data_IF_047665487360
#
_entry.id   IF_047665487360
#
_cell.length_a   1.000
_cell.length_b   1.000
_cell.length_c   1.000
_cell.angle_alpha   90.00
_cell.angle_beta   90.00
_cell.angle_gamma   90.00
#
_symmetry.space_group_name_H-M   'P 1'
#
loop_
_entity.id
_entity.type
_entity.pdbx_description
1 polymer ?
#
# COMPACT_ATOMS: atom_id res chain seq x y z
N UNK A 1 -25.19 -31.67 9.38
CA UNK A 1 -24.70 -30.51 9.50
C UNK A 1 -25.56 -29.83 8.01
N UNK A 2 -26.06 -28.84 8.36
CA UNK A 2 -27.14 -28.18 7.50
C UNK A 2 -25.86 -27.12 7.12
N UNK A 3 -25.66 -27.15 5.29
CA UNK A 3 -25.16 -25.28 4.90
C UNK A 3 -25.51 -24.38 5.13
N UNK A 4 -24.85 -23.11 5.47
CA UNK A 4 -25.10 -22.05 5.58
C UNK A 4 -25.87 -21.70 4.16
N UNK A 5 -27.09 -21.66 4.54
CA UNK A 5 -27.56 -20.84 3.37
C UNK A 5 -27.24 -19.20 3.37
N UNK A 6 -26.68 -19.02 1.87
CA UNK A 6 -26.66 -17.84 1.20
C UNK A 6 -27.91 -16.91 1.68
N UNK A 7 -28.17 -16.36 2.39
CA UNK A 7 -29.04 -15.16 2.55
C UNK A 7 -28.89 -14.20 1.71
N UNK A 8 -29.57 -14.24 0.53
CA UNK A 8 -29.95 -13.24 -0.76
C UNK A 8 -30.29 -11.88 -0.14
N UNK A 9 -29.63 -10.51 -0.41
CA UNK A 9 -30.11 -9.46 -0.18
C UNK A 9 -29.77 -8.80 1.41
N UNK A 10 -28.58 -9.42 1.97
CA UNK A 10 -28.34 -8.62 3.01
C UNK A 10 -27.15 -7.55 2.39
N UNK A 11 -26.92 -6.43 2.61
CA UNK A 11 -25.70 -5.94 2.17
C UNK A 11 -24.21 -6.90 2.46
N UNK A 12 -23.57 -6.84 2.27
CA UNK A 12 -21.87 -7.68 2.37
C UNK A 12 -21.81 -7.16 3.97
N UNK A 13 -21.75 -8.20 5.03
CA UNK A 13 -21.16 -7.97 6.09
C UNK A 13 -20.15 -7.05 5.93
N UNK A 14 -20.26 -5.42 6.96
CA UNK A 14 -19.60 -4.85 7.22
C UNK A 14 -18.25 -5.17 7.32
N UNK A 15 -17.29 -5.70 6.85
CA UNK A 15 -15.88 -5.99 7.46
C UNK A 15 -14.99 -5.30 7.87
N UNK A 16 -14.94 -5.10 9.39
CA UNK A 16 -14.26 -4.14 9.67
C UNK A 16 -12.74 -5.36 9.73
N UNK A 17 -12.28 -4.31 8.52
CA UNK A 17 -10.72 -5.25 8.00
C UNK A 17 -9.23 -4.80 8.99
N UNK A 18 -9.29 -3.82 9.64
CA UNK A 18 -8.04 -3.47 10.97
C UNK A 18 -8.55 -4.48 12.24
N UNK A 19 -9.32 -4.71 12.32
CA UNK A 19 -9.44 -5.85 14.11
C UNK A 19 -9.00 -7.40 13.54
N UNK A 20 -9.35 -7.42 12.38
CA UNK A 20 -8.85 -9.08 11.68
C UNK A 20 -7.55 -9.74 11.99
N UNK A 21 -7.20 -10.06 12.92
CA UNK A 21 -5.65 -11.05 12.46
C UNK A 21 -5.54 -11.63 11.31
N UNK A 22 -4.15 -12.04 11.36
CA UNK A 22 -3.38 -12.54 10.13
C UNK A 22 -4.46 -13.85 9.29
N UNK A 23 -4.85 -14.49 10.49
CA UNK A 23 -5.76 -16.02 10.06
C UNK A 23 -6.91 -15.55 9.19
N UNK A 24 -7.69 -14.86 9.91
CA UNK A 24 -9.21 -14.26 9.53
C UNK A 24 -8.95 -13.48 8.06
N UNK A 25 -7.43 -12.59 7.92
CA UNK A 25 -7.89 -11.95 6.56
C UNK A 25 -7.50 -12.80 5.44
N UNK A 26 -6.83 -13.83 5.74
CA UNK A 26 -6.55 -15.08 4.76
C UNK A 26 -7.73 -15.56 4.37
N UNK A 27 -8.53 -16.12 5.58
CA UNK A 27 -9.19 -16.60 4.76
C UNK A 27 -11.03 -15.67 4.37
N UNK A 28 -11.05 -14.72 4.81
CA UNK A 28 -11.44 -13.45 4.16
C UNK A 28 -11.16 -13.40 2.93
N UNK A 29 -10.06 -13.61 2.17
CA UNK A 29 -9.40 -13.27 0.78
C UNK A 29 -9.60 -14.24 0.16
N UNK A 30 -9.27 -15.64 0.88
CA UNK A 30 -9.57 -16.47 0.36
C UNK A 30 -11.49 -16.68 -0.08
N UNK A 31 -12.26 -16.90 0.43
CA UNK A 31 -13.78 -16.36 0.49
C UNK A 31 -14.10 -15.35 -0.50
N UNK A 32 -13.31 -14.56 -0.85
CA UNK A 32 -13.55 -13.76 -1.74
C UNK A 32 -13.05 -12.99 -3.28
N UNK A 33 -12.02 -14.22 -2.88
CA UNK A 33 -11.12 -14.75 -4.48
C UNK A 33 -10.47 -15.87 -4.63
N UNK A 34 -11.95 -16.65 -4.91
CA UNK A 34 -11.78 -18.49 -4.86
C UNK A 34 -9.92 -18.69 -6.28
N UNK A 35 -10.14 -17.48 -6.81
CA UNK A 35 -9.37 -17.41 -8.39
C UNK A 35 -7.69 -17.87 -7.33
N UNK A 36 -7.18 -17.45 -5.64
CA UNK A 36 -6.17 -17.17 -5.16
C UNK A 36 -6.03 -19.16 -5.10
N UNK A 37 -6.87 -19.76 -4.58
CA UNK A 37 -6.40 -21.24 -4.25
C UNK A 37 -6.04 -21.90 -5.48
N UNK A 38 -6.60 -21.31 -6.73
CA UNK A 38 -5.56 -21.89 -8.02
C UNK A 38 -4.55 -21.39 -8.70
N UNK A 39 -4.32 -20.11 -8.41
CA UNK A 39 -2.92 -19.03 -8.99
C UNK A 39 -1.98 -19.33 -8.25
N UNK A 40 -1.87 -19.88 -7.16
CA UNK A 40 -0.98 -19.55 -5.97
C UNK A 40 -0.50 -20.69 -5.18
N UNK A 41 -1.36 -21.98 -5.50
CA UNK A 41 -1.34 -23.13 -5.33
C UNK A 41 -0.74 -23.45 -3.50
N UNK A 42 -1.96 -23.02 -2.45
CA UNK A 42 -1.57 -22.44 -1.46
C UNK A 42 -1.26 -23.93 -0.48
N UNK A 43 -0.11 -24.65 -0.29
CA UNK A 43 0.58 -25.64 0.62
C UNK A 43 1.24 -24.93 1.86
N UNK A 44 -0.14 -24.68 2.56
CA UNK A 44 -0.05 -24.08 3.77
C UNK A 44 0.19 -22.52 3.96
N UNK A 45 -0.71 -21.76 4.63
CA UNK A 45 -1.17 -20.09 5.30
C UNK A 45 -0.48 -19.91 6.53
N UNK A 46 0.78 -20.91 6.81
CA UNK A 46 1.69 -20.30 8.16
C UNK A 46 2.70 -19.33 7.74
N UNK A 47 2.97 -19.35 6.50
CA UNK A 47 4.46 -19.11 5.34
C UNK A 47 4.07 -17.73 5.14
N UNK A 48 4.90 -16.59 5.37
CA UNK A 48 5.16 -15.67 5.33
C UNK A 48 5.22 -15.15 4.09
N UNK A 49 5.63 -16.14 3.15
CA UNK A 49 5.89 -15.25 1.73
C UNK A 49 4.62 -15.93 0.60
N UNK A 50 4.05 -16.91 1.65
CA UNK A 50 2.79 -17.42 0.96
C UNK A 50 1.37 -16.08 1.33
N UNK A 51 1.40 -15.93 2.58
CA UNK A 51 0.44 -14.03 2.99
C UNK A 51 0.91 -13.62 2.26
N UNK A 52 2.60 -12.99 1.90
CA UNK A 52 2.76 -11.46 0.89
C UNK A 52 1.77 -11.76 -0.31
N UNK A 53 2.20 -12.94 -0.55
CA UNK A 53 1.70 -13.03 -2.39
C UNK A 53 0.04 -12.98 -2.63
N UNK A 54 -0.44 -13.79 -1.22
CA UNK A 54 -1.95 -13.26 -1.18
C UNK A 54 -1.91 -11.77 -0.94
N UNK A 55 -1.31 -11.15 0.09
CA UNK A 55 -1.66 -9.59 0.39
C UNK A 55 -1.25 -8.97 -1.15
N UNK A 56 -0.23 -8.94 -1.67
CA UNK A 56 -0.26 -8.58 -3.10
C UNK A 56 -1.33 -8.59 -3.92
N UNK A 57 -1.71 -10.19 -4.25
CA UNK A 57 -3.00 -10.10 -5.00
C UNK A 57 -4.16 -9.38 -4.74
N UNK A 58 -4.36 -9.57 -3.61
CA UNK A 58 -5.65 -8.97 -3.07
C UNK A 58 -5.58 -7.42 -3.14
N UNK A 59 -4.46 -6.86 -2.71
CA UNK A 59 -4.33 -5.30 -3.03
C UNK A 59 -3.43 -4.71 -4.38
N UNK A 60 -3.77 -5.69 -5.59
CA UNK A 60 -3.78 -5.50 -6.88
C UNK A 60 -5.59 -5.15 -7.31
N UNK A 61 -6.66 -5.37 -6.17
CA UNK A 61 -7.83 -5.32 -6.46
C UNK A 61 -8.32 -4.21 -6.36
N UNK A 62 -9.83 -4.25 -6.28
CA UNK A 62 -10.09 -2.74 -5.55
C UNK A 62 -11.27 -2.82 -4.26
N UNK A 63 -11.17 -2.03 -3.45
CA UNK A 63 -12.59 -1.89 -2.58
C UNK A 63 -12.02 -2.51 -1.22
N UNK A 64 -13.01 -3.72 -0.53
CA UNK A 64 -12.58 -4.60 0.72
C UNK A 64 -11.40 -5.62 -0.27
N UNK A 65 -11.37 -5.67 -0.82
CA UNK A 65 -10.09 -7.21 -1.47
C UNK A 65 -8.40 -5.97 -1.19
N UNK A 66 -9.02 -4.96 -1.48
CA UNK A 66 -7.36 -4.21 -1.45
C UNK A 66 -7.06 -4.03 0.00
N UNK A 67 -8.08 -3.48 0.72
CA UNK A 67 -7.89 -3.24 1.97
C UNK A 67 -7.57 -4.20 2.57
N UNK A 68 -7.80 -5.81 2.80
CA UNK A 68 -7.76 -7.01 3.67
C UNK A 68 -6.38 -7.10 2.88
N UNK A 69 -6.16 -6.96 1.51
CA UNK A 69 -4.36 -7.08 0.91
C UNK A 69 -3.18 -6.25 1.43
N UNK A 70 -3.76 -5.17 2.05
CA UNK A 70 -3.45 -4.28 2.36
C UNK A 70 -2.54 -4.78 3.85
N UNK A 71 -3.84 -4.36 4.50
CA UNK A 71 -3.63 -4.87 5.94
C UNK A 71 -2.56 -6.39 6.01
N UNK A 72 -2.81 -7.14 5.40
CA UNK A 72 -2.03 -8.47 5.47
C UNK A 72 -0.56 -8.18 5.27
N UNK A 73 -0.09 -7.50 3.80
CA UNK A 73 1.39 -6.81 4.10
C UNK A 73 1.76 -6.11 4.80
N UNK A 74 0.92 -4.98 5.61
CA UNK A 74 0.73 -4.70 7.06
C UNK A 74 1.57 -5.39 8.10
N UNK A 75 0.50 -6.37 8.43
CA UNK A 75 0.91 -7.26 9.63
C UNK A 75 2.13 -7.46 9.32
N UNK A 76 2.65 -8.35 8.32
CA UNK A 76 4.11 -8.88 7.66
C UNK A 76 5.28 -7.78 7.72
N UNK A 77 5.09 -6.58 7.89
CA UNK A 77 5.65 -5.59 7.99
C UNK A 77 6.17 -5.19 9.21
N UNK A 78 7.96 -5.37 9.55
CA UNK A 78 8.44 -5.26 10.86
C UNK A 78 8.07 -4.18 11.82
N UNK A 79 7.98 -2.99 10.93
CA UNK A 79 7.71 -1.59 11.09
C UNK A 79 6.27 -1.68 11.80
N UNK A 80 5.25 -2.15 10.70
CA UNK A 80 4.00 -1.84 10.72
C UNK A 80 3.66 -1.16 9.25
N UNK A 81 4.88 -0.62 8.80
CA UNK A 81 4.39 0.13 7.64
C UNK A 81 5.19 -0.58 6.12
N UNK A 82 3.99 -0.23 5.29
CA UNK A 82 4.33 -0.87 4.22
C UNK A 82 5.02 0.38 3.33
N UNK A 83 6.25 -0.66 2.52
CA UNK A 83 7.28 0.21 1.43
C UNK A 83 6.75 -0.14 0.17
N UNK A 84 7.29 0.62 -0.72
CA UNK A 84 7.31 -0.07 -2.02
C UNK A 84 8.72 -0.96 -2.30
N UNK A 85 8.36 -2.09 -2.89
CA UNK A 85 9.34 -2.88 -2.84
C UNK A 85 10.61 -2.14 -3.97
N UNK A 86 12.01 -2.24 -3.89
CA UNK A 86 13.37 -2.18 -3.77
C UNK A 86 13.14 -1.90 -5.26
N UNK A 87 12.41 -2.41 -6.22
CA UNK A 87 12.27 -2.35 -7.62
C UNK A 87 11.31 -1.20 -8.51
N UNK A 88 10.73 -0.67 -7.44
CA UNK A 88 9.44 0.03 -7.59
C UNK A 88 10.00 1.19 -8.18
N UNK A 89 9.77 1.68 -9.19
CA UNK A 89 10.29 2.67 -10.18
C UNK A 89 9.59 2.80 -11.60
N UNK A 90 8.76 3.96 -11.42
CA UNK A 90 7.56 4.46 -12.42
C UNK A 90 8.62 5.58 -13.51
N UNK A 91 9.21 5.98 -12.75
CA UNK A 91 10.12 7.11 -13.60
C UNK A 91 11.53 6.56 -14.36
N UNK A 92 11.92 7.14 -14.96
CA UNK A 92 13.02 6.95 -16.10
C UNK A 92 14.16 7.91 -15.47
N UNK A 93 13.95 8.72 -15.10
CA UNK A 93 14.55 9.72 -14.14
C UNK A 93 14.65 9.35 -12.72
N UNK A 94 15.40 9.17 -12.33
CA UNK A 94 15.86 8.45 -10.95
C UNK A 94 16.90 8.88 -10.11
N UNK A 95 17.60 10.19 -10.42
CA UNK A 95 18.38 10.95 -10.15
C UNK A 95 18.33 12.80 -10.13
N UNK A 96 17.97 13.46 -9.42
CA UNK A 96 17.96 14.87 -9.78
C UNK A 96 19.17 15.50 -10.05
N UNK A 97 18.96 16.84 -10.25
CA UNK A 97 19.64 17.40 -10.30
C UNK A 97 20.00 18.33 -9.28
N UNK A 98 21.07 19.00 -8.94
CA UNK A 98 21.66 19.93 -7.96
C UNK A 98 20.54 20.95 -7.90
N UNK A 99 20.51 21.28 -8.41
CA UNK A 99 19.13 22.72 -8.69
C UNK A 99 17.94 22.35 -8.11
N UNK A 100 17.49 20.95 -8.96
CA UNK A 100 16.14 20.77 -8.55
C UNK A 100 15.71 19.76 -7.12
N UNK A 101 17.30 19.70 -6.63
CA UNK A 101 17.89 18.92 -4.75
C UNK A 101 17.83 20.16 -4.17
N UNK A 102 18.11 21.42 -4.82
CA UNK A 102 18.08 22.86 -3.73
C UNK A 102 16.88 23.72 -3.60
N UNK A 103 16.04 23.38 -4.39
CA UNK A 103 14.45 23.97 -4.76
C UNK A 103 13.52 22.66 -4.31
N UNK A 104 13.67 21.53 -4.03
CA UNK A 104 12.69 20.32 -3.39
C UNK A 104 12.33 20.88 -2.05
N UNK A 105 11.09 20.81 -1.70
CA UNK A 105 10.73 20.86 -0.25
C UNK A 105 11.20 19.88 0.74
N UNK A 106 11.30 20.04 1.61
CA UNK A 106 11.10 19.06 3.12
C UNK A 106 9.89 18.67 3.66
N UNK A 107 9.59 17.22 3.69
CA UNK A 107 8.63 16.55 3.67
C UNK A 107 8.78 16.29 5.45
N UNK A 108 8.11 16.75 6.31
CA UNK A 108 8.38 16.00 7.49
C UNK A 108 7.39 16.45 8.39
N UNK A 109 7.03 15.52 9.39
CA UNK A 109 7.12 14.37 9.21
C UNK A 109 5.92 13.53 7.92
N UNK A 110 6.62 12.81 7.72
CA UNK A 110 6.10 11.81 6.52
C UNK A 110 5.85 10.35 6.70
N UNK A 111 4.73 9.93 5.59
CA UNK A 111 4.21 8.86 5.18
C UNK A 111 4.19 8.71 3.67
N UNK A 112 4.72 7.21 3.71
CA UNK A 112 4.52 6.56 2.31
C UNK A 112 3.15 5.52 2.92
N UNK A 113 2.39 5.69 1.55
CA UNK A 113 1.03 4.79 1.57
C UNK A 113 0.76 3.75 0.59
N UNK A 114 0.33 2.89 0.44
CA UNK A 114 -0.37 2.09 -0.71
C UNK A 114 -1.99 2.74 -0.89
N UNK A 115 -2.37 3.40 -1.19
CA UNK A 115 -3.90 3.77 -1.09
C UNK A 115 -4.37 3.68 -2.98
N UNK A 116 -5.64 3.48 -2.45
CA UNK A 116 -6.71 3.27 -3.46
C UNK A 116 -7.61 3.82 -3.31
N UNK A 117 -8.72 4.69 -4.37
CA UNK A 117 -9.86 5.20 -4.55
C UNK A 117 -10.91 4.34 -5.83
N UNK A 118 -12.06 4.01 -4.75
CA UNK A 118 -12.98 3.89 -5.81
C UNK A 118 -12.76 2.57 -6.94
N UNK A 119 -12.70 3.20 -8.22
CA UNK A 119 -12.00 1.80 -8.85
C UNK A 119 -11.07 1.41 -9.85
N UNK A 120 -10.12 2.45 -9.16
CA UNK A 120 -8.59 2.89 -9.75
C UNK A 120 -7.96 1.48 -8.98
N UNK A 121 -6.69 1.47 -9.68
CA UNK A 121 -5.71 0.69 -9.20
C UNK A 121 -5.16 1.34 -8.21
N UNK A 122 -4.69 0.14 -7.26
CA UNK A 122 -3.66 0.86 -6.20
C UNK A 122 -2.28 1.59 -6.35
N UNK A 123 -1.98 2.64 -5.57
CA UNK A 123 -0.77 3.47 -6.20
C UNK A 123 -0.24 3.69 -5.10
N UNK A 124 1.30 4.13 -4.90
CA UNK A 124 2.03 4.31 -3.92
C UNK A 124 1.86 6.05 -3.89
N UNK A 125 1.69 6.24 -2.90
CA UNK A 125 1.57 8.50 -2.39
C UNK A 125 2.80 8.74 -1.14
N UNK A 126 3.04 9.68 -1.24
CA UNK A 126 3.88 10.62 -0.25
C UNK A 126 2.95 11.40 0.69
N UNK A 127 2.65 11.47 1.82
CA UNK A 127 2.01 11.89 2.80
C UNK A 127 2.90 13.17 3.49
N UNK A 128 2.88 13.97 4.03
CA UNK A 128 3.55 14.63 4.99
C UNK A 128 3.09 16.29 5.05
N UNK A 129 3.41 16.73 6.14
CA UNK A 129 3.64 17.91 6.44
C UNK A 129 5.30 18.95 4.86
N UNK A 130 4.73 19.83 4.42
CA UNK A 130 5.62 20.45 3.71
C UNK A 130 6.22 21.58 4.71
N UNK A 131 7.77 21.53 4.10
CA UNK A 131 8.72 23.33 4.85
C UNK A 131 9.01 23.65 3.34
N UNK A 132 8.47 24.54 2.81
CA UNK A 132 8.84 25.33 1.54
C UNK A 132 8.01 26.01 1.65
N UNK A 133 8.71 27.50 0.63
CA UNK A 133 7.86 29.25 0.51
C UNK A 133 6.86 29.15 -0.47
N UNK A 134 7.52 28.45 -1.83
CA UNK A 134 6.17 27.98 -2.72
C UNK A 134 5.67 27.05 -2.92
N UNK A 135 5.22 25.87 -1.99
CA UNK A 135 4.44 25.01 -1.91
C UNK A 135 3.37 24.93 -0.74
N UNK A 136 2.27 23.84 -1.25
CA UNK A 136 1.48 23.96 -0.01
C UNK A 136 1.92 23.13 0.96
N UNK A 137 1.39 23.75 2.26
CA UNK A 137 1.32 23.29 3.61
C UNK A 137 1.63 21.65 3.74
N UNK A 138 0.59 21.50 2.81
CA UNK A 138 0.62 19.61 2.85
C UNK A 138 0.49 18.94 1.76
N UNK A 139 1.19 17.90 1.13
CA UNK A 139 1.63 16.87 0.48
C UNK A 139 0.65 15.76 0.50
N UNK A 140 -0.04 15.67 -0.96
CA UNK A 140 -0.82 14.40 -1.24
C UNK A 140 -0.65 13.81 -2.64
N UNK A 141 0.52 13.39 -2.81
CA UNK A 141 0.51 13.04 -4.30
C UNK A 141 1.68 11.69 -4.48
N UNK A 142 1.03 11.29 -5.42
CA UNK A 142 1.99 9.91 -6.55
C UNK A 142 3.36 9.70 -6.54
N UNK A 143 3.45 8.83 -5.95
CA UNK A 143 5.07 8.63 -5.51
C UNK A 143 5.45 7.87 -6.75
N UNK A 144 6.31 8.01 -7.97
CA UNK A 144 7.52 8.03 -8.83
C UNK A 144 8.45 7.56 -8.90
N UNK A 145 8.87 7.52 -7.88
CA UNK A 145 10.69 7.22 -7.36
C UNK A 145 10.71 6.88 -6.00
N UNK A 146 11.52 6.01 -5.28
CA UNK A 146 11.90 6.08 -3.88
C UNK A 146 13.00 5.94 -3.76
N UNK A 147 13.59 7.07 -3.20
CA UNK A 147 15.54 6.75 -3.15
C UNK A 147 15.46 6.86 -1.48
N UNK A 148 15.41 5.43 -0.82
CA UNK A 148 15.95 5.43 0.81
C UNK A 148 17.26 5.42 1.12
N UNK A 149 18.11 5.52 0.71
CA UNK A 149 19.42 5.65 1.43
C UNK A 149 19.13 7.40 1.22
N UNK A 150 18.91 7.99 0.31
CA UNK A 150 18.96 9.37 0.31
C UNK A 150 17.65 10.25 1.07
N UNK A 151 17.22 9.38 1.28
CA UNK A 151 15.94 10.19 2.19
C UNK A 151 15.14 11.01 1.17
N UNK A 152 15.12 10.53 -0.35
CA UNK A 152 14.30 11.67 -1.85
C UNK A 152 13.31 10.50 -1.91
N UNK A 153 12.46 11.46 -2.39
CA UNK A 153 11.64 10.83 -3.56
C UNK A 153 11.35 11.58 -5.30
N UNK A 154 10.64 11.27 -5.79
CA UNK A 154 10.12 11.30 -6.79
C UNK A 154 8.82 11.35 -6.91
N UNK A 155 7.92 12.51 -7.11
CA UNK A 155 6.33 12.69 -7.13
C UNK A 155 5.58 13.00 -8.66
N UNK A 156 4.56 13.62 -8.01
CA UNK A 156 3.96 13.81 -9.66
C UNK A 156 4.21 15.71 -9.74
N UNK A 157 4.38 16.19 -8.47
CA UNK A 157 4.82 17.48 -8.05
C UNK A 157 6.60 17.29 -8.41
N UNK A 158 6.99 16.65 -8.70
CA UNK A 158 8.94 16.86 -8.28
C UNK A 158 9.29 16.36 -7.37
N UNK A 159 10.55 16.59 -7.04
CA UNK A 159 11.58 16.05 -6.27
C UNK A 159 11.25 16.08 -4.96
N UNK A 160 11.23 16.10 -3.77
CA UNK A 160 11.49 16.17 -2.29
C UNK A 160 12.21 15.63 -1.47
N UNK A 161 12.68 16.38 -0.44
CA UNK A 161 13.41 15.46 0.38
C UNK A 161 12.49 15.03 1.54
N UNK A 162 13.22 13.76 1.89
CA UNK A 162 11.97 12.76 3.26
C UNK A 162 12.75 13.13 4.50
N UNK A 163 11.99 14.12 5.71
CA UNK A 163 12.81 14.18 7.05
C UNK A 163 12.31 12.73 7.78
N UNK A 164 12.25 13.40 8.87
CA UNK A 164 11.34 12.19 9.50
C UNK A 164 10.08 11.53 9.25
N UNK A 165 9.90 10.33 9.84
CA UNK A 165 9.07 9.25 9.28
C UNK A 165 8.03 9.44 10.76
N UNK A 166 6.79 9.19 10.49
CA UNK A 166 5.63 8.98 11.41
C UNK A 166 5.53 7.55 11.49
#
# INVERSE_FOLDING_TARGET
>A
MTPPQRRFGLPPPQIHVESLDRTDLVIAGLIRCRELETALDPHGFDDDETVRRIGWHLASRTGTDFRIGRRLLQLLSPDGYLIPPPEFRLARVTEPTELEMFQAPIVTPYRIELWQSGSTPAEWRVNGSVYHKYWEPRIWSRLRYLDRPWGRALTDDGWVRLGRRI
#
